data_IF_680242944488
#
_entry.id   IF_680242944488
#
_cell.length_a   1.000
_cell.length_b   1.000
_cell.length_c   1.000
_cell.angle_alpha   90.00
_cell.angle_beta   90.00
_cell.angle_gamma   90.00
#
_symmetry.space_group_name_H-M   'P 1'
#
loop_
_entity.id
_entity.type
_entity.pdbx_description
1 polymer ?
#
# COMPACT_ATOMS: atom_id res chain seq x y z
N UNK A 1 -17.44 -63.37 -8.30
CA UNK A 1 -17.08 -61.91 -8.56
C UNK A 1 -18.48 -61.47 -7.71
N UNK A 2 -17.84 -61.39 -6.28
CA UNK A 2 -18.56 -60.79 -5.40
C UNK A 2 -18.47 -59.42 -5.11
N UNK A 3 -19.65 -58.63 -5.61
CA UNK A 3 -19.61 -57.06 -5.20
C UNK A 3 -20.13 -56.86 -4.05
N UNK A 4 -18.99 -56.63 -2.65
CA UNK A 4 -19.35 -56.21 -1.14
C UNK A 4 -19.79 -55.04 -1.33
N UNK A 5 -21.32 -54.95 -1.39
CA UNK A 5 -21.90 -53.35 -0.79
C UNK A 5 -21.27 -53.23 0.79
N UNK A 6 -20.50 -51.74 1.07
CA UNK A 6 -20.10 -51.92 2.55
C UNK A 6 -21.49 -50.59 2.77
N UNK A 7 -22.29 -51.57 3.29
CA UNK A 7 -23.42 -50.65 4.08
C UNK A 7 -23.05 -49.71 5.34
N UNK A 8 -22.74 -48.52 4.89
CA UNK A 8 -22.49 -47.95 6.35
C UNK A 8 -23.86 -47.62 7.07
N UNK A 9 -23.34 -47.64 8.30
CA UNK A 9 -24.34 -47.92 9.34
C UNK A 9 -25.16 -46.67 9.14
N UNK A 10 -26.09 -46.06 9.71
CA UNK A 10 -26.69 -44.51 9.52
C UNK A 10 -25.77 -43.63 10.98
N UNK A 11 -25.43 -42.94 11.16
CA UNK A 11 -24.98 -42.05 12.15
C UNK A 11 -25.88 -42.38 13.46
N UNK A 12 -25.54 -42.11 14.45
CA UNK A 12 -25.89 -42.59 15.71
C UNK A 12 -27.01 -41.27 15.68
N UNK A 13 -28.29 -41.57 16.74
CA UNK A 13 -29.01 -40.35 17.44
C UNK A 13 -28.59 -39.15 17.98
N UNK A 14 -27.24 -39.11 18.66
CA UNK A 14 -26.36 -38.10 19.40
C UNK A 14 -25.49 -37.99 18.29
N UNK A 15 -25.01 -38.28 17.07
CA UNK A 15 -23.96 -37.76 16.07
C UNK A 15 -25.33 -36.78 15.46
N UNK A 16 -25.97 -37.06 14.81
CA UNK A 16 -27.43 -36.51 13.95
C UNK A 16 -27.92 -34.92 15.03
N UNK A 17 -28.33 -34.86 15.85
CA UNK A 17 -28.22 -34.11 17.13
C UNK A 17 -27.15 -33.05 17.55
N UNK A 18 -26.22 -33.60 17.01
CA UNK A 18 -25.22 -32.57 17.41
C UNK A 18 -24.73 -31.89 16.38
N UNK A 19 -24.82 -32.57 15.02
CA UNK A 19 -24.37 -32.15 13.31
C UNK A 19 -25.85 -31.09 13.27
N UNK A 20 -26.67 -31.02 13.73
CA UNK A 20 -28.34 -30.29 13.85
C UNK A 20 -28.00 -28.98 14.46
N UNK A 21 -27.25 -29.18 15.32
CA UNK A 21 -27.31 -27.80 16.74
C UNK A 21 -25.52 -27.09 15.96
N UNK A 22 -24.64 -27.87 15.24
CA UNK A 22 -23.76 -27.04 14.44
C UNK A 22 -24.44 -26.34 13.78
N UNK A 23 -25.16 -27.26 12.70
CA UNK A 23 -25.17 -26.62 11.34
C UNK A 23 -26.34 -25.19 11.76
N UNK A 24 -27.43 -25.03 12.99
CA UNK A 24 -28.12 -23.94 13.13
C UNK A 24 -27.41 -23.50 13.64
N UNK A 25 -26.09 -22.86 14.46
CA UNK A 25 -25.35 -22.38 14.46
C UNK A 25 -24.66 -21.07 13.89
N UNK A 26 -24.21 -22.19 12.78
CA UNK A 26 -23.51 -21.87 11.36
C UNK A 26 -24.39 -21.11 10.54
N UNK A 27 -25.56 -21.45 9.95
CA UNK A 27 -26.76 -20.92 9.32
C UNK A 27 -27.11 -19.50 10.38
N UNK A 28 -27.21 -19.20 11.10
CA UNK A 28 -27.38 -18.29 12.31
C UNK A 28 -26.24 -16.94 12.07
N UNK A 29 -24.89 -17.53 12.25
CA UNK A 29 -23.68 -16.59 11.68
C UNK A 29 -23.73 -16.35 10.39
N UNK A 30 -23.73 -16.97 9.62
CA UNK A 30 -24.07 -16.57 7.92
C UNK A 30 -25.12 -15.87 7.56
N UNK A 31 -26.27 -16.11 8.22
CA UNK A 31 -27.47 -15.44 8.16
C UNK A 31 -27.36 -13.79 8.68
N UNK A 32 -26.60 -13.31 10.20
CA UNK A 32 -26.55 -12.50 10.49
C UNK A 32 -25.32 -11.83 9.56
N UNK A 33 -24.11 -11.85 9.04
CA UNK A 33 -23.41 -11.40 8.16
C UNK A 33 -24.22 -10.83 7.14
N UNK A 34 -25.38 -12.09 6.17
CA UNK A 34 -25.66 -11.53 4.84
C UNK A 34 -27.25 -10.42 5.35
N UNK A 35 -27.44 -10.07 6.33
CA UNK A 35 -28.35 -9.26 6.77
C UNK A 35 -27.84 -7.93 6.63
N UNK A 36 -26.55 -7.76 6.86
CA UNK A 36 -26.15 -6.59 6.33
C UNK A 36 -25.64 -6.54 5.02
N UNK A 37 -25.71 -7.01 4.32
CA UNK A 37 -25.64 -7.54 2.57
C UNK A 37 -24.86 -6.05 1.79
N UNK A 38 -25.75 -4.85 2.18
CA UNK A 38 -25.15 -3.92 1.83
C UNK A 38 -23.86 -3.35 2.05
N UNK A 39 -23.50 -4.05 2.96
CA UNK A 39 -21.55 -3.68 3.16
C UNK A 39 -20.63 -5.02 2.98
N UNK A 40 -21.34 -5.87 2.03
CA UNK A 40 -20.80 -7.01 1.68
C UNK A 40 -20.04 -6.86 0.15
N UNK A 41 -19.11 -7.09 -0.04
CA UNK A 41 -18.84 -7.36 -2.26
C UNK A 41 -19.61 -8.13 -2.06
N UNK A 42 -19.30 -7.97 -3.48
CA UNK A 42 -20.39 -9.23 -4.46
C UNK A 42 -19.72 -10.63 -4.52
N UNK A 43 -18.57 -10.83 -4.16
CA UNK A 43 -17.42 -11.96 -3.79
C UNK A 43 -18.14 -12.34 -2.43
N UNK A 44 -17.70 -11.74 -1.24
CA UNK A 44 -18.30 -12.11 -0.26
C UNK A 44 -19.69 -12.78 -0.08
N UNK A 45 -20.61 -11.85 -0.48
CA UNK A 45 -22.22 -12.26 -0.57
C UNK A 45 -22.61 -14.02 -1.38
N UNK A 46 -21.83 -13.73 -2.46
CA UNK A 46 -21.40 -15.19 -3.53
C UNK A 46 -21.12 -16.26 -2.88
N UNK A 47 -20.18 -16.10 -2.30
CA UNK A 47 -19.33 -16.81 -1.07
C UNK A 47 -20.19 -17.32 -0.23
N UNK A 48 -20.50 -16.22 0.67
CA UNK A 48 -21.51 -17.09 1.94
C UNK A 48 -22.83 -17.42 1.49
N UNK A 49 -23.04 -17.15 0.04
CA UNK A 49 -24.97 -18.58 -0.19
C UNK A 49 -23.92 -19.56 -0.76
N UNK A 50 -23.08 -19.68 -1.67
CA UNK A 50 -22.76 -21.22 -1.56
C UNK A 50 -22.33 -21.94 -0.44
N UNK A 51 -21.54 -21.15 0.61
CA UNK A 51 -21.18 -21.85 1.86
C UNK A 51 -22.18 -22.35 2.27
N UNK A 52 -23.52 -21.56 2.43
CA UNK A 52 -24.56 -21.99 3.18
C UNK A 52 -25.30 -23.13 2.65
N UNK A 53 -25.57 -23.21 1.37
CA UNK A 53 -26.11 -23.72 0.74
C UNK A 53 -25.11 -25.39 0.26
N UNK A 54 -23.75 -25.46 0.76
CA UNK A 54 -23.09 -26.80 0.24
C UNK A 54 -22.79 -26.80 2.32
N UNK A 55 -23.19 -26.08 3.12
CA UNK A 55 -23.41 -27.03 4.33
C UNK A 55 -24.68 -27.57 4.79
N UNK A 56 -25.75 -26.79 4.54
CA UNK A 56 -26.63 -27.87 4.01
C UNK A 56 -26.78 -29.10 3.70
N UNK A 57 -25.99 -29.52 2.08
CA UNK A 57 -26.02 -30.37 1.67
C UNK A 57 -25.06 -31.43 2.12
N UNK A 58 -23.77 -31.19 2.88
CA UNK A 58 -22.67 -32.10 3.60
C UNK A 58 -22.51 -31.83 5.08
N UNK A 59 -23.46 -31.17 5.83
CA UNK A 59 -23.46 -31.29 7.32
C UNK A 59 -22.05 -30.64 7.59
N UNK A 60 -20.86 -30.15 6.78
CA UNK A 60 -19.88 -29.53 7.31
C UNK A 60 -19.35 -28.62 6.93
N UNK A 61 -18.14 -27.80 6.98
CA UNK A 61 -17.41 -26.94 6.38
C UNK A 61 -15.85 -27.17 6.17
N UNK A 62 -15.66 -27.20 5.25
CA UNK A 62 -13.47 -27.18 5.31
C UNK A 62 -13.15 -26.18 6.09
N UNK A 63 -12.24 -26.34 6.85
CA UNK A 63 -11.19 -25.71 7.21
C UNK A 63 -11.00 -24.21 7.02
N UNK A 64 -10.87 -24.16 5.61
CA UNK A 64 -10.70 -23.02 4.53
C UNK A 64 -11.71 -22.22 4.34
N UNK A 65 -12.97 -22.76 4.18
CA UNK A 65 -14.24 -22.04 4.46
C UNK A 65 -14.17 -21.05 6.02
N UNK A 66 -14.24 -22.18 6.91
CA UNK A 66 -14.67 -21.18 7.78
C UNK A 66 -13.68 -20.18 8.54
N UNK A 67 -12.15 -20.44 7.68
CA UNK A 67 -11.33 -19.46 8.06
C UNK A 67 -11.83 -17.88 7.22
N UNK A 68 -12.35 -18.01 5.86
CA UNK A 68 -13.06 -17.16 5.11
C UNK A 68 -13.99 -16.51 5.58
N UNK A 69 -15.09 -16.92 6.12
CA UNK A 69 -15.95 -16.93 7.23
C UNK A 69 -16.01 -16.07 7.94
N UNK A 70 -14.31 -16.36 8.86
CA UNK A 70 -14.22 -15.89 10.27
C UNK A 70 -13.61 -14.17 9.64
N UNK A 71 -12.94 -14.11 8.95
CA UNK A 71 -12.37 -13.33 7.93
C UNK A 71 -13.35 -11.90 7.85
N UNK A 72 -14.40 -12.27 7.04
CA UNK A 72 -15.39 -11.62 6.53
C UNK A 72 -16.17 -11.47 8.16
N UNK A 73 -16.56 -12.42 9.26
CA UNK A 73 -17.13 -11.71 10.32
C UNK A 73 -16.20 -10.87 11.10
N UNK A 74 -14.54 -10.67 11.14
CA UNK A 74 -13.86 -9.75 11.01
C UNK A 74 -13.83 -8.62 11.00
N UNK A 75 -14.01 -8.44 9.63
CA UNK A 75 -14.34 -7.58 8.93
C UNK A 75 -15.71 -6.60 8.41
N UNK A 76 -16.54 -7.15 9.43
CA UNK A 76 -17.66 -6.88 9.20
C UNK A 76 -18.41 -6.78 10.66
N UNK A 77 -17.70 -6.47 11.56
CA UNK A 77 -18.49 -6.50 13.18
C UNK A 77 -18.35 -5.19 13.22
N UNK A 78 -19.33 -4.80 14.10
CA UNK A 78 -19.35 -3.06 14.42
C UNK A 78 -18.41 -2.50 14.68
N UNK A 79 -17.29 -2.85 15.52
CA UNK A 79 -16.15 -2.14 15.62
C UNK A 79 -15.38 -2.19 14.53
N UNK A 80 -15.22 -3.17 13.59
CA UNK A 80 -14.65 -3.15 12.05
C UNK A 80 -15.11 -1.73 11.19
N UNK A 81 -16.45 -1.52 11.23
CA UNK A 81 -17.48 -0.56 10.71
C UNK A 81 -16.99 0.38 11.09
N UNK A 82 -16.97 0.89 12.25
CA UNK A 82 -17.23 2.11 13.40
C UNK A 82 -15.79 2.40 12.86
N UNK A 83 -14.70 1.99 12.99
CA UNK A 83 -13.50 2.00 12.78
C UNK A 83 -12.93 2.17 11.41
N UNK A 84 -13.54 1.90 10.24
CA UNK A 84 -13.63 2.16 9.03
C UNK A 84 -14.30 3.99 8.76
N UNK A 85 -15.24 3.96 9.65
CA UNK A 85 -15.75 5.19 9.56
C UNK A 85 -14.57 6.42 10.09
N UNK A 86 -14.41 5.84 10.98
CA UNK A 86 -13.55 7.26 11.69
C UNK A 86 -12.28 7.17 10.88
N UNK A 87 -11.84 6.22 10.41
CA UNK A 87 -10.67 6.24 9.73
C UNK A 87 -10.95 7.36 8.24
N UNK A 88 -12.40 6.94 7.66
CA UNK A 88 -12.64 7.72 6.21
C UNK A 88 -12.70 9.44 7.28
N UNK A 89 -13.49 9.86 8.01
CA UNK A 89 -14.19 10.77 9.07
C UNK A 89 -12.47 11.71 9.06
N UNK A 90 -11.56 11.17 9.09
CA UNK A 90 -10.58 11.27 9.86
C UNK A 90 -9.41 11.55 9.04
N UNK A 91 -9.52 10.98 7.62
CA UNK A 91 -8.72 11.20 6.35
C UNK A 91 -8.46 12.59 5.53
N UNK A 92 -7.71 13.25 6.29
CA UNK A 92 -7.02 15.02 6.60
C UNK A 92 -6.66 15.00 4.60
N UNK A 93 -6.38 16.27 4.75
CA UNK A 93 -6.06 16.90 3.28
C UNK A 93 -4.52 16.22 3.21
N UNK A 94 -3.71 16.91 4.39
CA UNK A 94 -2.26 16.21 4.86
C UNK A 94 -2.10 15.20 4.62
N UNK A 95 -2.56 14.47 4.97
CA UNK A 95 -3.17 13.05 5.07
C UNK A 95 -2.68 12.24 3.32
N UNK A 96 -3.47 12.92 2.61
CA UNK A 96 -3.66 13.00 1.68
C UNK A 96 -2.24 13.38 0.49
N UNK A 97 -1.78 14.88 0.47
CA UNK A 97 -1.10 14.73 0.31
C UNK A 97 0.54 13.96 0.51
N UNK A 98 0.37 13.44 1.91
CA UNK A 98 1.70 12.74 2.33
C UNK A 98 1.26 11.68 1.18
N UNK A 99 -0.04 11.22 1.11
CA UNK A 99 0.07 9.93 -0.12
C UNK A 99 0.14 10.45 -1.35
N UNK A 100 -0.36 11.13 -1.52
CA UNK A 100 0.23 11.81 -3.09
C UNK A 100 1.56 11.28 -3.08
N UNK A 101 2.32 12.34 -2.38
CA UNK A 101 3.81 12.00 -2.11
C UNK A 101 4.30 10.49 -2.50
N UNK A 102 4.11 9.49 -1.75
CA UNK A 102 4.42 8.79 -1.41
C UNK A 102 4.08 7.51 -2.67
N UNK A 103 3.10 7.99 -3.65
CA UNK A 103 2.75 7.00 -4.83
C UNK A 103 3.64 7.50 -5.78
N UNK A 104 4.02 8.69 -6.01
CA UNK A 104 4.76 9.32 -7.20
C UNK A 104 6.09 8.87 -6.56
N UNK A 105 6.58 9.04 -5.64
CA UNK A 105 7.74 8.11 -5.29
C UNK A 105 7.91 6.48 -5.61
N UNK A 106 6.46 5.68 -5.00
CA UNK A 106 7.00 4.35 -6.00
C UNK A 106 6.31 4.00 -7.30
N UNK A 107 5.70 5.05 -8.24
CA UNK A 107 5.84 4.68 -9.54
C UNK A 107 7.37 4.67 -10.43
N UNK A 108 7.84 5.95 -9.66
CA UNK A 108 9.38 6.05 -9.70
C UNK A 108 10.42 4.96 -9.39
N UNK A 109 9.75 3.93 -8.43
CA UNK A 109 10.70 3.42 -8.13
C UNK A 109 10.13 1.56 -7.59
N UNK A 110 9.45 0.72 -8.78
CA UNK A 110 8.91 -0.05 -8.88
C UNK A 110 9.43 -1.49 -8.44
N UNK A 111 9.37 -2.43 -8.05
CA UNK A 111 7.77 -2.39 -8.46
C UNK A 111 6.33 -2.25 -7.33
N UNK A 112 7.07 -1.75 -6.01
CA UNK A 112 6.16 -2.32 -4.77
C UNK A 112 4.88 -1.11 -5.40
N UNK A 113 3.51 -1.18 -4.47
CA UNK A 113 2.82 -0.89 -4.65
C UNK A 113 2.40 -0.03 -5.77
N UNK A 114 2.23 -0.39 -7.24
CA UNK A 114 2.06 0.08 -8.44
C UNK A 114 0.60 0.48 -8.61
N UNK A 115 -0.40 -0.68 -8.23
CA UNK A 115 -1.49 -0.10 -8.47
C UNK A 115 -2.45 0.60 -7.26
N UNK A 116 -2.19 0.33 -6.36
CA UNK A 116 -2.37 1.34 -5.22
C UNK A 116 -1.96 2.70 -5.00
N UNK A 117 -0.80 3.11 -5.82
CA UNK A 117 -0.54 4.71 -6.41
C UNK A 117 -0.96 5.11 -7.22
N UNK A 118 -1.37 4.36 -8.46
CA UNK A 118 -2.21 4.53 -9.67
C UNK A 118 -3.19 5.06 -9.17
N UNK A 119 -3.93 4.03 -8.50
CA UNK A 119 -5.26 4.47 -7.96
C UNK A 119 -5.45 6.03 -7.39
N UNK A 120 -3.97 6.22 -6.15
CA UNK A 120 -3.70 7.52 -5.28
C UNK A 120 -4.10 8.58 -6.19
N UNK A 121 -3.25 8.87 -7.41
CA UNK A 121 -3.21 9.59 -8.25
C UNK A 121 -3.92 10.12 -9.38
N UNK A 122 -4.89 8.89 -9.45
CA UNK A 122 -6.10 9.15 -10.90
C UNK A 122 -7.59 9.28 -10.38
N UNK A 123 -7.89 9.04 -8.71
CA UNK A 123 -8.83 8.78 -8.09
C UNK A 123 -8.96 9.52 -6.92
N UNK A 124 -9.31 11.17 -6.82
CA UNK A 124 -8.85 12.01 -5.96
C UNK A 124 -10.06 11.80 -4.70
N UNK A 125 -10.97 11.18 -5.24
CA UNK A 125 -12.38 10.78 -3.93
C UNK A 125 -11.40 9.67 -3.44
N UNK A 126 -10.77 8.67 -3.77
CA UNK A 126 -10.18 7.46 -3.42
C UNK A 126 -9.80 7.74 -1.67
N UNK A 127 -9.96 7.15 -0.72
CA UNK A 127 -9.76 6.82 0.40
C UNK A 127 -8.91 5.31 0.33
N UNK A 128 -7.70 5.50 1.03
CA UNK A 128 -6.90 4.17 1.44
C UNK A 128 -7.33 3.29 2.70
N UNK A 129 -6.82 1.99 3.03
CA UNK A 129 -7.21 2.01 4.05
C UNK A 129 -6.49 2.19 5.09
N UNK A 130 -6.48 2.32 6.27
CA UNK A 130 -6.07 2.18 6.90
C UNK A 130 -4.46 1.58 7.19
N UNK A 131 -4.71 0.57 6.75
CA UNK A 131 -3.20 -0.29 6.77
C UNK A 131 -2.68 -0.02 5.65
N UNK A 132 -3.23 0.52 4.19
CA UNK A 132 -3.06 0.87 3.61
C UNK A 132 -1.82 1.97 3.28
N UNK A 133 -2.24 3.20 3.85
CA UNK A 133 -1.97 4.25 4.65
C UNK A 133 -0.58 4.01 5.38
N UNK A 134 -0.63 3.42 6.06
CA UNK A 134 0.43 3.05 7.44
C UNK A 134 1.71 2.34 6.37
N UNK A 135 1.43 1.23 5.43
CA UNK A 135 2.25 0.51 4.75
C UNK A 135 2.75 1.31 3.80
N UNK A 136 2.23 2.39 3.02
CA UNK A 136 3.01 2.91 2.25
C UNK A 136 3.49 4.61 2.10
N UNK A 137 2.59 4.90 3.41
CA UNK A 137 3.32 6.49 3.85
C UNK A 137 4.52 5.97 5.29
N UNK A 138 4.33 5.41 6.05
CA UNK A 138 4.97 5.64 7.18
C UNK A 138 5.96 4.70 7.53
N UNK A 139 6.15 4.31 6.32
CA UNK A 139 7.99 3.44 6.08
C UNK A 139 8.85 4.53 5.99
N UNK A 140 10.02 3.83 6.60
CA UNK A 140 11.43 4.64 6.50
C UNK A 140 12.01 5.42 4.89
N UNK A 141 11.37 5.06 4.29
CA UNK A 141 11.94 5.21 2.44
C UNK A 141 10.94 6.74 2.43
N UNK A 142 9.93 6.32 2.32
CA UNK A 142 8.43 7.82 2.40
C UNK A 142 9.46 9.04 3.61
N UNK A 143 8.97 8.40 4.39
CA UNK A 143 9.64 9.34 5.84
C UNK A 143 10.72 10.28 5.11
N UNK A 144 11.77 9.66 4.39
CA UNK A 144 13.20 10.06 3.80
C UNK A 144 12.88 11.38 2.98
N UNK A 145 12.12 10.86 1.99
CA UNK A 145 11.59 11.47 0.70
C UNK A 145 10.92 12.69 1.48
N UNK A 146 10.03 12.83 2.41
CA UNK A 146 8.90 13.65 2.68
C UNK A 146 10.11 14.69 3.30
N UNK A 147 11.41 14.06 4.38
CA UNK A 147 11.97 15.16 5.20
C UNK A 147 12.89 15.74 4.14
N UNK A 148 13.36 15.39 2.63
CA UNK A 148 13.92 15.28 1.60
C UNK A 148 13.71 16.46 1.31
N UNK A 149 11.97 16.71 0.65
CA UNK A 149 11.19 17.34 0.26
C UNK A 149 11.05 18.98 1.02
N UNK A 150 10.75 19.11 2.20
CA UNK A 150 10.58 19.38 3.25
C UNK A 150 11.72 20.13 3.67
N UNK A 151 13.27 19.99 3.14
CA UNK A 151 14.19 20.64 3.88
C UNK A 151 14.83 21.98 2.95
N UNK A 152 15.59 22.66 3.78
CA UNK A 152 15.96 23.92 3.09
C UNK A 152 16.81 23.47 1.85
N UNK A 153 16.79 24.29 0.93
CA UNK A 153 17.94 23.84 0.15
C UNK A 153 19.36 24.62 0.62
N UNK A 154 20.05 23.44 0.48
CA UNK A 154 21.62 23.69 1.00
C UNK A 154 22.32 24.28 -0.09
N UNK A 155 21.99 24.77 -1.22
CA UNK A 155 22.52 26.44 -2.15
C UNK A 155 21.94 26.58 -2.37
N UNK A 156 22.03 27.83 -2.55
CA UNK A 156 20.67 28.74 -3.17
C UNK A 156 21.24 29.32 -4.62
N UNK A 157 20.22 29.40 -5.43
CA UNK A 157 20.00 29.65 -7.07
C UNK A 157 20.83 30.31 -7.18
N UNK A 158 21.99 30.33 -7.90
CA UNK A 158 23.43 31.32 -8.46
C UNK A 158 24.30 31.32 -7.71
N UNK A 159 24.57 30.53 -6.88
CA UNK A 159 25.91 30.01 -5.89
C UNK A 159 26.58 29.09 -6.61
N UNK A 160 27.78 29.05 -6.38
CA UNK A 160 28.84 27.78 -6.67
C UNK A 160 28.74 26.91 -5.96
N UNK A 161 28.49 25.53 -6.48
CA UNK A 161 29.20 24.46 -5.60
C UNK A 161 30.11 23.57 -6.32
N UNK A 162 31.11 22.84 -5.97
CA UNK A 162 31.77 22.02 -6.68
C UNK A 162 31.31 20.48 -6.42
N UNK A 163 31.09 20.18 -7.49
CA UNK A 163 31.02 18.14 -7.45
C UNK A 163 31.94 17.52 -7.05
N UNK A 164 31.20 16.60 -6.02
CA UNK A 164 32.03 15.75 -5.09
C UNK A 164 32.65 14.41 -6.09
N UNK A 165 33.60 14.38 -5.43
CA UNK A 165 35.19 13.29 -6.57
C UNK A 165 34.51 11.75 -6.35
N UNK A 166 33.30 11.49 -5.32
CA UNK A 166 32.28 10.26 -5.46
C UNK A 166 31.20 10.29 -6.15
N UNK A 167 30.67 11.24 -7.15
CA UNK A 167 29.70 11.70 -7.60
C UNK A 167 29.66 10.54 -8.93
N UNK A 168 28.54 9.94 -8.87
CA UNK A 168 28.02 8.95 -9.80
C UNK A 168 26.80 9.43 -10.81
N UNK A 169 26.48 9.03 -11.67
CA UNK A 169 25.36 9.14 -12.77
C UNK A 169 26.11 9.57 -13.97
N UNK A 170 26.15 9.47 -15.17
CA UNK A 170 26.35 9.25 -15.94
C UNK A 170 26.80 10.67 -16.57
N UNK A 171 26.52 11.50 -16.48
CA UNK A 171 27.20 12.99 -16.88
C UNK A 171 27.82 13.83 -15.49
N UNK A 172 27.41 13.51 -14.74
CA UNK A 172 28.32 14.12 -13.26
C UNK A 172 29.76 13.54 -13.41
N UNK A 173 29.63 12.19 -13.93
CA UNK A 173 31.34 11.25 -13.23
C UNK A 173 32.08 12.07 -14.24
N UNK A 174 32.06 13.00 -15.24
CA UNK A 174 32.71 14.18 -16.03
C UNK A 174 32.96 15.10 -15.38
N UNK A 175 32.26 15.64 -14.23
CA UNK A 175 32.58 16.84 -13.57
C UNK A 175 32.82 16.74 -12.17
N UNK A 176 33.60 15.68 -12.02
CA UNK A 176 34.20 15.37 -10.82
C UNK A 176 34.91 16.33 -10.29
N UNK A 177 35.24 16.88 -9.38
CA UNK A 177 36.00 17.85 -8.40
C UNK A 177 35.83 19.42 -9.59
N UNK A 178 34.65 19.48 -10.49
CA UNK A 178 34.62 20.69 -11.25
C UNK A 178 33.47 21.73 -10.39
N UNK A 179 33.74 23.00 -10.49
CA UNK A 179 32.79 24.19 -10.59
C UNK A 179 31.55 23.80 -11.07
N UNK A 180 30.08 24.14 -10.80
CA UNK A 180 29.19 24.34 -11.07
C UNK A 180 28.50 25.58 -10.27
N UNK A 181 27.29 25.96 -11.32
CA UNK A 181 26.70 26.84 -10.74
C UNK A 181 25.03 26.25 -10.27
N UNK A 182 24.64 26.31 -9.19
CA UNK A 182 23.04 26.28 -8.83
C UNK A 182 22.33 27.11 -9.89
N UNK A 183 21.25 26.14 -10.91
CA UNK A 183 20.54 26.65 -11.39
C UNK A 183 19.04 26.67 -11.28
N UNK A 184 18.69 25.59 -10.88
CA UNK A 184 17.16 25.77 -10.55
C UNK A 184 16.95 24.08 -9.76
N UNK A 185 15.85 24.22 -8.99
CA UNK A 185 15.17 22.91 -8.31
C UNK A 185 14.23 22.74 -9.14
N UNK A 186 14.09 21.43 -9.49
CA UNK A 186 12.75 21.43 -10.58
C UNK A 186 11.89 20.29 -9.39
N UNK A 187 10.96 20.63 -9.46
CA UNK A 187 9.18 20.21 -9.03
C UNK A 187 9.12 19.23 -9.22
N UNK A 188 10.28 17.58 -8.82
CA UNK A 188 10.41 16.36 -8.89
C UNK A 188 11.03 15.46 -7.44
N UNK A 189 9.65 14.62 -7.41
CA UNK A 189 10.12 14.07 -5.82
C UNK A 189 11.49 13.36 -5.55
N UNK A 190 12.19 13.87 -4.78
CA UNK A 190 13.46 13.90 -4.18
C UNK A 190 13.35 11.89 -3.63
N UNK A 191 14.58 11.40 -3.83
CA UNK A 191 14.92 10.24 -3.53
C UNK A 191 14.98 10.00 -1.91
N UNK A 192 14.88 8.58 -1.50
CA UNK A 192 15.06 8.14 -0.21
C UNK A 192 16.89 8.14 0.89
N UNK A 193 17.33 8.61 -0.50
CA UNK A 193 18.67 8.46 0.17
C UNK A 193 19.06 9.84 0.49
N UNK A 194 19.95 10.30 1.81
CA UNK A 194 20.02 11.56 2.57
C UNK A 194 20.61 12.51 1.43
N UNK A 195 19.65 13.43 1.57
CA UNK A 195 20.26 14.37 0.17
C UNK A 195 19.78 14.54 -0.95
N UNK A 196 19.91 13.49 -1.65
CA UNK A 196 18.73 12.54 -2.99
C UNK A 196 17.60 13.46 -3.44
N UNK A 197 18.07 15.18 -3.15
CA UNK A 197 17.13 16.45 -4.14
C UNK A 197 17.48 16.88 -5.21
N UNK A 198 16.96 16.57 -6.42
CA UNK A 198 17.00 16.89 -7.64
C UNK A 198 17.62 18.39 -7.77
N UNK A 199 18.12 18.67 -8.79
CA UNK A 199 18.95 20.18 -8.50
C UNK A 199 19.65 19.92 -9.87
N UNK A 200 19.02 21.22 -10.93
CA UNK A 200 19.93 21.84 -12.06
C UNK A 200 21.39 22.43 -11.54
N UNK A 201 22.14 21.90 -12.64
CA UNK A 201 23.26 22.71 -12.23
C UNK A 201 23.56 22.80 -13.86
N UNK A 202 24.78 24.26 -13.71
CA UNK A 202 25.18 24.29 -15.36
C UNK A 202 26.89 24.10 -14.77
N UNK A 203 27.89 23.15 -15.40
CA UNK A 203 29.38 23.36 -15.37
C UNK A 203 29.89 24.39 -15.87
N UNK A 204 30.55 25.06 -15.06
CA UNK A 204 31.56 25.91 -15.71
C UNK A 204 32.42 25.89 -17.10
N UNK A 205 32.02 26.65 -17.97
CA UNK A 205 32.55 26.69 -19.36
C UNK A 205 31.56 25.52 -20.20
N UNK A 206 30.51 25.35 -19.49
CA UNK A 206 29.20 24.49 -20.52
C UNK A 206 28.42 25.42 -20.67
N UNK A 207 27.87 25.16 -22.12
CA UNK A 207 26.43 25.33 -22.27
C UNK A 207 24.76 25.10 -21.89
N UNK A 208 25.22 23.52 -21.38
CA UNK A 208 24.38 22.97 -21.19
C UNK A 208 24.23 22.39 -19.32
N UNK A 209 22.90 22.64 -19.32
CA UNK A 209 22.94 22.18 -17.61
C UNK A 209 22.26 20.39 -17.83
N UNK A 210 22.63 19.92 -16.10
CA UNK A 210 23.12 19.05 -15.83
C UNK A 210 21.68 18.92 -14.38
N UNK A 211 20.50 17.95 -14.83
CA UNK A 211 19.79 17.39 -13.60
C UNK A 211 20.90 16.54 -12.69
N UNK A 212 20.78 16.72 -11.54
CA UNK A 212 21.60 15.69 -10.56
C UNK A 212 21.55 16.08 -9.08
N UNK A 213 21.90 15.79 -7.97
CA UNK A 213 21.29 15.25 -7.03
C UNK A 213 21.96 15.76 -6.14
N UNK A 214 21.79 16.85 -5.15
CA UNK A 214 22.02 17.66 -3.93
C UNK A 214 23.21 17.23 -3.30
N UNK A 215 23.08 15.68 -2.89
CA UNK A 215 24.17 14.80 -2.45
C UNK A 215 25.67 14.62 -3.30
N UNK A 216 25.35 14.81 -4.22
CA UNK A 216 26.76 15.34 -5.51
C UNK A 216 27.67 16.40 -5.28
N UNK A 217 26.95 17.30 -4.48
CA UNK A 217 27.37 18.87 -4.32
C UNK A 217 28.29 18.64 -3.06
N UNK A 218 29.42 19.84 -2.79
CA UNK A 218 29.81 20.17 -1.89
C UNK A 218 30.30 21.79 -1.77
N UNK A 219 30.08 22.19 -0.79
CA UNK A 219 30.50 23.85 -0.84
C UNK A 219 32.12 24.00 -1.92
N UNK A 220 32.22 25.10 -3.11
CA UNK A 220 33.02 25.53 -3.19
C UNK A 220 33.61 26.59 -1.54
N UNK A 221 35.31 25.81 -2.07
CA UNK A 221 36.29 26.17 -0.88
C UNK A 221 36.65 27.48 -1.86
N UNK A 222 36.69 28.89 -1.84
CA UNK A 222 37.23 30.09 -2.52
C UNK A 222 38.80 29.83 -1.35
#
# INVERSE_FOLDING_TARGET
MGHSDTYSSPPSRKKRLRDERVNTGLFTRIDKILANSAALTAWENTFLLSVREGASRYGSLTAKQESIIQRIENNHNPEAIAARKSWNDNFSQEMRDKMKIAARYYLNNPPYFADLAGRVLHDDVFIPTEKQYRAMVENKYVAKVIDNMNSDPIFLVGTMARVRTVATGHKMRYHRDKMVMIIDYPNKIPGAAKGAIPVIVLPIGSSETIETEVRWLKKARI
#
